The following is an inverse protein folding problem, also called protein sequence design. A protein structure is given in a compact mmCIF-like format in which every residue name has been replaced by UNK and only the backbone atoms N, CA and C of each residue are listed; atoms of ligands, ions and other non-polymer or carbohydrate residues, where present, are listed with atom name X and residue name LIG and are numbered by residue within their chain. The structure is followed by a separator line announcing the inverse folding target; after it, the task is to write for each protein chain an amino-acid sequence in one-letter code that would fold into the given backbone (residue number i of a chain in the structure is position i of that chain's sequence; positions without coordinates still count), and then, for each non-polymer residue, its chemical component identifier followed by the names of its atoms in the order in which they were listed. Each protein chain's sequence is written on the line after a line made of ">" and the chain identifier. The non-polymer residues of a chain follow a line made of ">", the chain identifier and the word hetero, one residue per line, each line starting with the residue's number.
data_IF_532640472597
#
_entry.id   IF_532640472597
#
_cell.length_a   1.000
_cell.length_b   1.000
_cell.length_c   1.000
_cell.angle_alpha   90.00
_cell.angle_beta   90.00
_cell.angle_gamma   90.00
#
_symmetry.space_group_name_H-M   'P 1'
#
loop_
_entity.id
_entity.type
_entity.pdbx_description
1 polymer ?
#
# COMPACT_ATOMS: atom_id res chain seq x y z
N UNK A 1 -32.92 -10.58 -25.14
CA UNK A 1 -32.05 -9.03 -24.91
C UNK A 1 -32.03 -9.00 -23.31
N UNK A 2 -30.81 -9.13 -22.76
CA UNK A 2 -30.16 -8.67 -21.40
C UNK A 2 -28.86 -9.00 -21.25
N UNK A 3 -27.77 -8.46 -21.78
CA UNK A 3 -26.76 -8.43 -21.54
C UNK A 3 -26.33 -8.02 -20.54
N UNK A 4 -26.15 -8.48 -19.52
CA UNK A 4 -25.55 -7.96 -17.90
C UNK A 4 -23.80 -8.09 -18.36
N UNK A 5 -23.69 -6.33 -18.51
CA UNK A 5 -21.89 -6.09 -18.81
C UNK A 5 -21.50 -5.94 -17.20
N UNK A 6 -21.11 -7.06 -16.67
CA UNK A 6 -20.30 -6.64 -15.74
C UNK A 6 -18.92 -7.02 -15.91
N UNK A 7 -18.74 -5.54 -16.18
CA UNK A 7 -17.51 -5.01 -16.91
C UNK A 7 -16.70 -4.59 -15.12
N UNK A 8 -16.25 -5.69 -14.50
CA UNK A 8 -15.37 -5.94 -13.69
C UNK A 8 -13.85 -5.44 -14.33
N UNK A 9 -13.79 -3.91 -14.34
CA UNK A 9 -12.28 -3.45 -14.26
C UNK A 9 -11.43 -4.20 -13.69
N UNK A 10 -10.09 -5.07 -14.07
CA UNK A 10 -9.16 -5.70 -13.77
C UNK A 10 -8.21 -4.67 -13.18
N UNK A 11 -8.66 -4.22 -12.03
CA UNK A 11 -7.06 -3.48 -11.74
C UNK A 11 -6.04 -4.05 -11.85
N UNK A 12 -5.16 -3.45 -12.49
CA UNK A 12 -4.01 -3.76 -12.79
C UNK A 12 -3.08 -3.57 -12.03
N UNK A 13 -3.69 -4.28 -10.38
CA UNK A 13 -2.35 -4.00 -9.06
C UNK A 13 -0.98 -4.29 -9.09
N UNK A 14 -0.30 -4.40 -10.47
CA UNK A 14 0.60 -4.73 -10.08
C UNK A 14 1.93 -4.33 -11.46
N UNK A 15 1.91 -3.10 -11.14
CA UNK A 15 2.68 -2.14 -11.97
C UNK A 15 4.38 -2.07 -11.30
N UNK A 16 3.65 -2.50 -9.36
CA UNK A 16 5.14 -1.56 -8.46
C UNK A 16 4.60 -3.57 -7.63
N UNK A 17 5.81 -3.69 -7.05
CA UNK A 17 5.89 -5.03 -6.36
C UNK A 17 6.23 -4.41 -4.88
N UNK A 18 5.20 -5.05 -4.26
CA UNK A 18 5.00 -4.22 -2.51
C UNK A 18 4.93 -5.42 -1.81
N UNK A 19 6.28 -5.27 -0.82
CA UNK A 19 6.78 -5.85 0.34
C UNK A 19 6.05 -5.27 1.74
N UNK A 20 5.75 -6.32 2.93
CA UNK A 20 5.51 -5.80 4.05
C UNK A 20 6.21 -6.72 4.73
N UNK A 21 6.83 -6.41 5.41
CA UNK A 21 7.65 -7.64 6.69
C UNK A 21 8.34 -6.31 7.31
N UNK A 22 8.49 -7.05 8.96
CA UNK A 22 6.87 -8.54 9.43
C UNK A 22 5.54 -7.81 9.96
N UNK A 23 5.10 -8.79 9.82
CA UNK A 23 3.98 -8.06 11.04
C UNK A 23 4.12 -7.98 12.04
N UNK A 24 3.93 -7.06 12.40
CA UNK A 24 4.92 -6.39 13.75
C UNK A 24 4.06 -6.77 14.91
N UNK A 25 5.62 -7.42 15.74
CA UNK A 25 5.75 -8.09 17.11
C UNK A 25 6.14 -6.62 18.00
N UNK A 26 7.26 -5.62 17.49
CA UNK A 26 7.30 -4.63 18.02
C UNK A 26 6.98 -3.24 17.50
N UNK A 27 5.72 -3.41 16.83
CA UNK A 27 5.43 -1.99 16.29
C UNK A 27 5.88 -1.29 15.51
N UNK A 28 6.70 -1.62 14.21
CA UNK A 28 7.84 -1.21 13.15
C UNK A 28 7.40 -2.34 12.60
N UNK A 29 6.88 -1.49 10.93
CA UNK A 29 7.28 -2.53 9.90
C UNK A 29 8.01 -1.85 8.90
N UNK A 30 8.70 -2.74 8.24
CA UNK A 30 9.05 -2.24 6.35
C UNK A 30 8.63 -2.81 5.68
N UNK A 31 8.07 -1.79 4.68
CA UNK A 31 8.10 -1.65 3.49
C UNK A 31 8.87 -1.29 2.38
N UNK A 32 8.75 -2.25 1.28
CA UNK A 32 9.84 -2.40 0.07
C UNK A 32 8.91 -2.17 -1.03
N UNK A 33 9.08 -1.42 -2.33
CA UNK A 33 8.31 -0.47 -2.95
C UNK A 33 9.52 -0.64 -4.43
N UNK A 34 9.00 -1.94 -5.18
CA UNK A 34 10.09 -1.84 -6.34
C UNK A 34 9.25 -2.00 -7.78
N UNK A 35 9.58 -0.90 -8.29
CA UNK A 35 9.32 -0.48 -10.04
C UNK A 35 10.34 -1.36 -10.59
N UNK A 36 10.42 -2.46 -11.07
CA UNK A 36 11.22 -3.71 -12.08
C UNK A 36 10.88 -2.85 -13.46
N UNK A 37 9.86 -2.95 -13.63
CA UNK A 37 9.64 -2.61 -15.13
C UNK A 37 9.72 -1.12 -15.48
N UNK A 38 10.05 0.13 -14.72
CA UNK A 38 9.98 1.46 -14.85
C UNK A 38 8.88 1.77 -15.37
N UNK A 39 7.83 1.30 -15.18
CA UNK A 39 6.62 2.31 -15.33
C UNK A 39 5.92 3.09 -14.36
N UNK A 40 6.49 3.40 -13.18
CA UNK A 40 6.36 4.41 -12.59
C UNK A 40 7.59 5.50 -13.26
N UNK A 41 7.31 6.58 -13.36
CA UNK A 41 8.54 7.85 -13.95
C UNK A 41 8.57 8.52 -12.71
N UNK A 42 8.11 8.57 -11.45
CA UNK A 42 8.35 9.07 -10.40
C UNK A 42 9.26 8.49 -9.37
N UNK A 43 10.36 9.04 -9.03
CA UNK A 43 11.01 8.54 -7.76
C UNK A 43 10.79 8.13 -6.44
N UNK A 44 9.95 9.06 -6.15
CA UNK A 44 9.29 8.87 -4.86
C UNK A 44 7.15 8.57 -5.29
N UNK A 45 6.71 8.14 -4.10
CA UNK A 45 5.24 7.88 -3.91
C UNK A 45 5.07 7.69 -2.43
N UNK A 46 3.76 7.78 -2.61
CA UNK A 46 3.12 7.97 -0.90
C UNK A 46 2.58 6.78 -0.24
N UNK A 47 3.09 6.33 0.41
CA UNK A 47 2.53 5.33 1.52
C UNK A 47 1.42 5.98 2.58
N UNK A 48 0.18 5.48 2.25
CA UNK A 48 -0.89 5.68 3.13
C UNK A 48 -1.65 4.53 3.65
N UNK A 49 -1.67 4.25 5.19
CA UNK A 49 -2.10 3.55 6.12
C UNK A 49 -3.78 3.94 6.14
N UNK A 50 -4.69 2.70 5.88
CA UNK A 50 -6.21 3.30 6.09
C UNK A 50 -6.57 1.96 7.49
N UNK A 51 -7.93 2.74 8.23
CA UNK A 51 -8.42 1.46 9.06
C UNK A 51 -9.49 1.18 8.15
N UNK A 52 -10.19 0.12 8.58
CA UNK A 52 -11.32 -0.94 7.68
C UNK A 52 -12.64 0.17 7.76
N UNK A 53 -12.74 1.21 8.28
CA UNK A 53 -13.71 2.21 7.93
C UNK A 53 -13.52 3.32 7.23
N UNK A 54 -12.23 2.86 6.27
CA UNK A 54 -11.45 3.92 5.22
C UNK A 54 -10.92 5.18 5.80
N UNK A 55 -10.91 5.65 7.35
CA UNK A 55 -9.94 6.84 7.63
C UNK A 55 -8.52 6.32 7.16
N UNK A 56 -7.83 7.63 6.83
CA UNK A 56 -6.55 7.71 6.99
C UNK A 56 -5.88 7.81 8.39
N UNK A 57 -4.70 6.98 8.83
CA UNK A 57 -4.42 6.97 10.03
C UNK A 57 -2.69 7.06 9.98
N UNK A 58 -1.88 6.98 8.72
CA UNK A 58 -0.57 7.49 8.19
C UNK A 58 -1.12 7.74 6.44
N UNK A 59 0.11 8.54 6.76
CA UNK A 59 0.50 9.17 5.57
C UNK A 59 2.31 9.88 5.67
N UNK A 60 2.79 9.10 4.65
CA UNK A 60 4.27 10.03 4.61
C UNK A 60 4.66 9.68 3.32
N UNK A 61 5.38 10.46 2.16
CA UNK A 61 6.45 10.12 1.30
C UNK A 61 7.38 9.04 1.45
N UNK A 62 7.64 7.87 0.35
CA UNK A 62 8.78 7.22 0.71
C UNK A 62 9.23 7.24 -0.79
N UNK A 63 11.12 6.80 -0.77
CA UNK A 63 11.90 6.63 -2.20
C UNK A 63 11.19 5.34 -2.25
N UNK A 64 11.20 5.32 -4.03
CA UNK A 64 11.16 3.53 -4.67
C UNK A 64 12.66 3.19 -4.43
N UNK A 65 12.23 2.12 -4.51
CA UNK A 65 13.61 0.63 -4.44
C UNK A 65 14.80 0.65 -2.80
N UNK A 66 14.06 1.54 -2.18
CA UNK A 66 14.45 1.99 -0.86
C UNK A 66 13.65 1.09 0.43
N UNK A 67 14.58 0.47 1.05
CA UNK A 67 13.04 0.25 2.42
C UNK A 67 12.90 1.00 3.42
N UNK A 68 11.59 1.05 3.80
CA UNK A 68 11.14 1.77 4.86
C UNK A 68 10.47 0.98 5.87
N UNK A 69 11.07 1.83 7.10
CA UNK A 69 10.68 1.18 8.04
C UNK A 69 9.71 2.42 8.62
N UNK A 70 8.62 2.10 9.41
CA UNK A 70 7.39 2.67 9.60
C UNK A 70 7.10 1.98 11.05
N UNK A 71 6.49 3.25 11.98
CA UNK A 71 6.61 3.25 13.17
C UNK A 71 4.64 3.47 13.22
N UNK A 72 4.47 1.70 14.03
CA UNK A 72 2.50 2.00 13.95
C UNK A 72 2.28 1.62 15.34
N UNK A 73 2.80 1.49 16.26
CA UNK A 73 3.06 1.21 17.99
C UNK A 73 2.12 2.23 18.34
N UNK A 74 1.75 3.40 17.51
CA UNK A 74 0.45 3.96 18.18
C UNK A 74 -1.08 3.92 17.12
N UNK A 75 -0.94 2.67 16.46
CA UNK A 75 -1.97 2.70 15.40
C UNK A 75 -2.85 1.41 16.76
N UNK A 76 -3.67 1.22 17.26
CA UNK A 76 -4.63 0.25 17.59
C UNK A 76 -4.48 -1.22 16.87
N UNK A 77 -4.58 -2.24 17.85
CA UNK A 77 -4.28 -3.46 16.98
C UNK A 77 -5.87 -3.59 16.19
N UNK A 78 -5.31 -4.56 14.95
CA UNK A 78 -6.78 -4.58 14.05
C UNK A 78 -6.30 -4.78 12.71
N UNK A 79 -7.28 -4.36 11.68
CA UNK A 79 -6.86 -4.71 10.72
C UNK A 79 -6.65 -3.16 9.76
N UNK A 80 -6.03 -3.17 8.42
CA UNK A 80 -5.71 -2.00 8.07
C UNK A 80 -5.37 -2.08 6.94
N UNK A 81 -5.29 -1.38 6.00
CA UNK A 81 -5.03 -1.00 4.33
C UNK A 81 -3.59 -0.68 4.07
N UNK A 82 -2.72 -1.03 3.95
CA UNK A 82 -1.66 -0.27 3.46
C UNK A 82 -1.59 0.23 1.67
N UNK A 83 -1.66 1.17 1.18
CA UNK A 83 -1.89 1.58 0.01
C UNK A 83 -0.61 2.40 -0.62
N UNK A 84 -0.17 2.14 -1.19
CA UNK A 84 1.18 2.73 -2.48
C UNK A 84 0.29 3.82 -3.33
N UNK A 85 0.53 5.46 -3.69
CA UNK A 85 0.21 5.61 -4.22
C UNK A 85 1.18 6.49 -4.71
N UNK A 86 1.21 6.62 -6.56
CA UNK A 86 2.02 7.55 -7.18
C UNK A 86 1.37 7.67 -8.53
N UNK A 87 1.59 9.11 -8.88
CA UNK A 87 0.98 9.97 -9.87
C UNK A 87 -0.44 10.22 -9.42
N UNK A 88 -0.83 10.41 -8.47
CA UNK A 88 -2.26 10.37 -8.00
C UNK A 88 -3.44 9.16 -8.38
N UNK A 89 -2.78 8.19 -8.25
CA UNK A 89 -3.32 6.39 -8.27
C UNK A 89 -3.29 5.84 -7.27
N UNK A 90 -3.37 5.10 -6.90
CA UNK A 90 -3.45 3.41 -6.14
C UNK A 90 -2.43 2.57 -6.88
N UNK A 91 -1.61 2.69 -6.53
CA UNK A 91 -0.61 1.24 -7.61
C UNK A 91 -0.14 -0.18 -6.93
N UNK A 92 -0.73 0.25 -5.75
CA UNK A 92 -0.71 -1.22 -4.51
C UNK A 92 -1.40 -1.00 -3.36
N UNK A 93 -1.72 -2.28 -3.42
CA UNK A 93 -2.89 -2.40 -2.13
C UNK A 93 -2.32 -3.76 -1.33
N UNK A 94 -1.88 -3.78 0.03
CA UNK A 94 -1.74 -4.83 0.54
C UNK A 94 -2.52 -4.67 2.56
N UNK A 95 -3.19 -6.15 2.30
CA UNK A 95 -3.44 -6.11 3.92
C UNK A 95 -2.67 -5.77 5.33
N UNK A 96 -2.65 -5.04 6.00
CA UNK A 96 -1.84 -5.16 6.99
C UNK A 96 -2.52 -4.90 8.51
N UNK A 97 -1.91 -6.53 9.15
CA UNK A 97 -2.48 -7.24 10.46
C UNK A 97 -1.39 -6.04 11.55
N UNK A 98 -2.09 -5.80 12.47
CA UNK A 98 -1.54 -4.83 13.33
C UNK A 98 -1.79 -5.85 15.11
N UNK A 99 -0.81 -6.33 15.94
CA UNK A 99 -1.70 -7.15 17.21
C UNK A 99 -0.90 -6.44 17.68
#
# INVERSE_FOLDING_TARGET
>A
MNSNNNNIEKQHVDEVMTTIAPNPADGIITVNIDNPTGTLKTTTCELVIINLSGVQVHRESVQLNVPKEIKVDRLKSGMYICKIVADGRVVSAKKLEIR
#
